data_IF_636630889400
#
_entry.id   IF_636630889400
#
_cell.length_a   1.000
_cell.length_b   1.000
_cell.length_c   1.000
_cell.angle_alpha   90.00
_cell.angle_beta   90.00
_cell.angle_gamma   90.00
#
_symmetry.space_group_name_H-M   'P 1'
#
loop_
_entity.id
_entity.type
_entity.pdbx_description
1 polymer ?
#
# COMPACT_ATOMS: atom_id res chain seq x y z
N UNK A 1 -21.61 22.17 4.58
CA UNK A 1 -20.91 21.66 3.27
C UNK A 1 -18.88 21.53 3.61
N UNK A 2 -18.83 22.35 4.74
CA UNK A 2 -17.49 22.65 4.79
C UNK A 2 -16.86 20.56 5.75
N UNK A 3 -17.96 20.14 6.03
CA UNK A 3 -17.67 19.12 6.88
C UNK A 3 -17.41 17.92 6.05
N UNK A 4 -17.35 18.00 4.56
CA UNK A 4 -17.15 16.97 3.80
C UNK A 4 -16.29 17.46 3.22
N UNK A 5 -15.55 18.31 2.88
CA UNK A 5 -14.11 18.51 2.41
C UNK A 5 -13.22 18.29 3.39
N UNK A 6 -13.60 17.75 4.85
CA UNK A 6 -12.50 17.82 6.23
C UNK A 6 -12.47 16.28 5.67
N UNK A 7 -13.17 15.82 5.31
CA UNK A 7 -13.53 13.90 5.75
C UNK A 7 -12.57 13.55 4.16
N UNK A 8 -12.39 14.47 3.14
CA UNK A 8 -11.51 13.84 1.66
C UNK A 8 -10.29 13.63 1.90
N UNK A 9 -9.94 14.81 2.43
CA UNK A 9 -8.23 14.84 3.01
C UNK A 9 -8.09 14.79 4.03
N UNK A 10 -8.37 13.80 4.70
CA UNK A 10 -8.13 12.94 5.99
C UNK A 10 -7.98 11.92 5.74
N UNK A 11 -8.96 11.19 4.98
CA UNK A 11 -9.62 9.75 4.56
C UNK A 11 -8.34 9.18 3.59
N UNK A 12 -8.68 9.82 2.59
CA UNK A 12 -7.30 9.57 1.51
C UNK A 12 -6.02 9.93 1.81
N UNK A 13 -4.92 8.97 2.20
CA UNK A 13 -3.97 8.99 2.73
C UNK A 13 -3.86 9.82 0.82
N UNK A 14 -3.25 10.95 0.81
CA UNK A 14 -2.76 11.56 -0.45
C UNK A 14 -1.21 10.66 -0.92
N UNK A 15 -1.21 10.22 -1.70
CA UNK A 15 -0.04 8.79 -2.56
C UNK A 15 0.91 8.82 -2.29
N UNK A 16 1.32 10.60 -1.46
CA UNK A 16 2.47 10.50 -1.98
C UNK A 16 4.07 9.99 -1.10
N UNK A 17 3.43 9.30 0.40
CA UNK A 17 3.91 8.68 0.65
C UNK A 17 4.47 7.20 0.34
N UNK A 18 4.34 7.32 -0.99
CA UNK A 18 4.45 5.40 -1.51
C UNK A 18 6.02 5.76 -2.10
N UNK A 19 6.38 6.12 -2.52
CA UNK A 19 7.68 6.51 -3.04
C UNK A 19 8.72 6.49 -2.03
N UNK A 20 9.98 5.50 -1.77
CA UNK A 20 11.16 5.21 -0.98
C UNK A 20 11.02 4.41 0.22
N UNK A 21 10.26 4.30 0.48
CA UNK A 21 10.38 2.73 1.82
C UNK A 21 10.54 1.53 1.53
N UNK A 22 11.28 0.75 1.63
CA UNK A 22 11.21 -0.90 1.23
C UNK A 22 10.20 -1.58 1.59
N UNK A 23 9.54 -1.12 2.78
CA UNK A 23 8.56 -1.74 3.58
C UNK A 23 9.06 -2.52 4.67
N UNK A 24 8.23 -3.08 5.71
CA UNK A 24 8.83 -3.53 7.32
C UNK A 24 9.12 -4.81 6.35
N UNK A 25 9.99 -5.40 7.03
CA UNK A 25 9.72 -7.31 6.91
C UNK A 25 8.95 -7.63 7.95
N UNK A 26 8.55 -8.63 8.02
CA UNK A 26 7.61 -9.37 8.88
C UNK A 26 7.74 -11.14 8.68
N UNK A 27 7.86 -11.62 9.60
CA UNK A 27 8.47 -12.97 8.56
C UNK A 27 7.05 -13.67 8.24
N UNK A 28 5.82 -14.10 8.51
CA UNK A 28 5.06 -14.34 7.88
C UNK A 28 4.25 -13.54 6.79
N UNK A 29 4.90 -12.52 6.28
CA UNK A 29 4.57 -11.47 5.16
C UNK A 29 5.05 -11.93 4.28
N UNK A 30 6.33 -11.90 4.92
CA UNK A 30 7.84 -11.95 3.92
C UNK A 30 7.83 -13.97 3.23
N UNK A 31 7.31 -14.45 4.50
CA UNK A 31 7.64 -15.82 3.47
C UNK A 31 6.37 -16.36 2.19
N UNK A 32 5.34 -15.28 2.06
CA UNK A 32 4.20 -15.04 0.84
C UNK A 32 5.20 -13.85 0.29
N UNK A 33 6.53 -13.91 -0.20
CA UNK A 33 7.14 -12.79 -0.58
C UNK A 33 6.75 -11.29 -0.76
N UNK A 34 5.75 -10.89 0.26
CA UNK A 34 5.31 -9.81 0.62
C UNK A 34 6.50 -8.88 1.48
N UNK A 35 5.80 -7.65 2.00
CA UNK A 35 5.94 -6.72 2.51
C UNK A 35 5.22 -5.80 3.07
N UNK A 36 5.19 -5.57 4.17
CA UNK A 36 4.59 -4.60 5.21
C UNK A 36 4.32 -3.25 4.83
N UNK A 37 3.30 -2.63 4.66
CA UNK A 37 3.45 -1.31 4.32
C UNK A 37 2.06 -0.30 4.90
N UNK A 38 2.08 0.54 5.49
CA UNK A 38 0.64 1.55 5.57
C UNK A 38 -0.39 1.86 4.23
N UNK A 39 -1.19 0.54 4.12
CA UNK A 39 -1.60 0.27 2.55
C UNK A 39 -0.80 -0.11 1.47
N UNK A 40 -1.60 -0.70 0.78
CA UNK A 40 -0.43 -1.46 -0.39
C UNK A 40 -0.33 -0.18 -1.37
N UNK A 41 0.86 -0.59 -2.06
CA UNK A 41 0.79 0.43 -3.45
C UNK A 41 0.18 0.10 -4.52
N UNK A 42 0.33 1.27 -5.54
CA UNK A 42 -0.08 0.88 -6.48
C UNK A 42 0.96 -0.26 -6.94
N UNK A 43 0.51 -1.69 -8.36
CA UNK A 43 1.19 -2.44 -8.48
C UNK A 43 1.53 -3.35 -7.31
N UNK A 44 0.61 -3.31 -6.13
CA UNK A 44 1.11 -4.42 -5.02
C UNK A 44 -0.46 -4.96 -4.43
N UNK A 45 -0.39 -6.23 -4.51
CA UNK A 45 -2.20 -6.72 -4.01
C UNK A 45 -2.18 -6.76 -2.56
N UNK A 46 -2.97 -6.65 -1.74
CA UNK A 46 -3.42 -6.81 -0.34
C UNK A 46 -3.10 -7.97 -0.30
N UNK A 47 -2.78 -8.86 0.94
CA UNK A 47 -2.55 -10.40 1.28
C UNK A 47 -3.36 -10.74 2.51
N UNK A 48 -3.01 -9.64 3.45
CA UNK A 48 -3.25 -9.64 5.08
C UNK A 48 -2.99 -8.31 5.96
N UNK A 49 -3.15 -8.82 7.57
CA UNK A 49 -2.83 -7.27 8.22
C UNK A 49 -1.28 -7.89 8.65
N UNK A 50 -0.32 -7.07 8.51
CA UNK A 50 0.45 -6.96 9.72
C UNK A 50 0.27 -6.14 10.92
N UNK A 51 0.47 -7.02 12.49
CA UNK A 51 0.29 -6.35 13.54
C UNK A 51 -0.84 -5.52 13.45
N UNK A 52 -2.24 -5.71 13.01
CA UNK A 52 -3.48 -5.12 12.65
C UNK A 52 -3.33 -3.61 11.58
N UNK A 53 -2.04 -2.84 12.12
CA UNK A 53 -2.44 -1.39 11.24
C UNK A 53 -1.68 -1.37 9.68
N UNK A 54 -0.75 -2.29 9.20
CA UNK A 54 -0.13 -2.59 8.50
C UNK A 54 -0.71 -3.52 7.78
N UNK A 55 -0.41 -3.31 6.21
CA UNK A 55 -1.10 -4.16 5.15
C UNK A 55 0.08 -5.24 4.75
N UNK A 56 0.14 -6.60 4.54
CA UNK A 56 1.34 -7.72 4.41
C UNK A 56 0.58 -7.59 2.56
N UNK A 57 1.56 -6.84 1.78
CA UNK A 57 1.15 -6.69 0.11
C UNK A 57 1.81 -7.59 -0.96
N UNK A 58 1.85 -8.29 -1.89
CA UNK A 58 2.83 -8.71 -2.70
C UNK A 58 2.93 -8.00 -3.67
N UNK A 59 3.59 -7.91 -4.63
CA UNK A 59 4.30 -7.25 -6.00
C UNK A 59 3.24 -8.46 -7.14
N UNK A 60 2.33 -7.48 -7.54
CA UNK A 60 1.64 -7.94 -9.00
C UNK A 60 2.58 -8.45 -10.17
N UNK A 61 2.32 -9.64 -10.47
CA UNK A 61 3.22 -10.25 -11.45
C UNK A 61 2.27 -10.02 -13.14
N UNK A 62 1.08 -10.37 -12.88
CA UNK A 62 0.45 -9.71 -14.02
C UNK A 62 -0.92 -8.42 -13.80
N UNK A 63 -1.55 -8.16 -14.60
CA UNK A 63 -2.28 -7.02 -15.42
C UNK A 63 -2.12 -6.03 -14.30
N UNK A 64 -0.67 -5.67 -14.06
CA UNK A 64 -0.10 -4.76 -13.79
C UNK A 64 -0.70 -3.07 -14.49
N UNK A 65 -0.84 -1.92 -13.20
CA UNK A 65 -1.68 -1.09 -13.69
C UNK A 65 -0.88 0.14 -14.39
N UNK A 66 -1.15 0.83 -15.68
CA UNK A 66 -0.17 1.79 -16.21
C UNK A 66 0.51 2.85 -15.49
N UNK A 67 -0.18 3.12 -14.37
CA UNK A 67 1.05 4.02 -13.47
C UNK A 67 1.82 3.16 -12.90
N UNK A 68 2.39 2.07 -12.50
CA UNK A 68 3.45 1.93 -11.92
C UNK A 68 4.93 1.51 -12.96
N UNK A 69 4.50 1.73 -14.46
CA UNK A 69 5.17 1.64 -15.90
C UNK A 69 5.61 3.37 -15.90
N UNK A 70 5.25 4.34 -15.40
CA UNK A 70 5.41 5.75 -15.94
C UNK A 70 6.45 6.43 -14.54
N UNK A 71 7.22 6.52 -15.72
CA UNK A 71 8.43 7.53 -14.50
C UNK A 71 8.68 8.49 -14.11
#
# INVERSE_FOLDING_TARGET
>A
SLLIFLFHVFFFPSGNGLFGNDGVEIRTCTALKGRCFFGCRVGWKWVAFCHNILSCCTKMEKNIPPQVKEP
#
